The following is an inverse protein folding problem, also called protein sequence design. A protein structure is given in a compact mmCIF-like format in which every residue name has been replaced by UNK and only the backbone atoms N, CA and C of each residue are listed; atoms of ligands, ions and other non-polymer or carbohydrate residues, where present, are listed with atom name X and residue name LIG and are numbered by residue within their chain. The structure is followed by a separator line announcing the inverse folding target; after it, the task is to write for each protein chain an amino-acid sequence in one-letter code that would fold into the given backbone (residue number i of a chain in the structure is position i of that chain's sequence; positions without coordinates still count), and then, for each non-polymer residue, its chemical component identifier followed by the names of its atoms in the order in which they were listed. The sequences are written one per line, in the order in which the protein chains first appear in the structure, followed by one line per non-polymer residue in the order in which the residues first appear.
data_IF_723523345438
#
_entry.id   IF_723523345438
#
_cell.length_a   1.000
_cell.length_b   1.000
_cell.length_c   1.000
_cell.angle_alpha   90.00
_cell.angle_beta   90.00
_cell.angle_gamma   90.00
#
_symmetry.space_group_name_H-M   'P 1'
#
loop_
_entity.id
_entity.type
_entity.pdbx_description
1 polymer ?
#
# COMPACT_ATOMS: atom_id res chain seq x y z
N UNK A 1 -22.05 -7.24 -3.54
CA UNK A 1 -22.16 -7.94 -4.73
C UNK A 1 -20.76 -6.76 -5.38
N UNK A 2 -19.78 -6.97 -6.33
CA UNK A 2 -19.23 -6.62 -7.35
C UNK A 2 -19.67 -5.18 -7.38
N UNK A 3 -19.19 -3.93 -7.75
CA UNK A 3 -19.91 -2.87 -7.98
C UNK A 3 -18.75 -2.28 -9.11
N UNK A 4 -18.10 -2.98 -9.79
CA UNK A 4 -17.04 -2.38 -10.92
C UNK A 4 -17.57 -1.47 -11.67
N UNK A 5 -19.15 -1.40 -12.60
CA UNK A 5 -19.40 -0.72 -13.61
C UNK A 5 -20.06 0.56 -13.04
N UNK A 6 -21.18 0.29 -11.88
CA UNK A 6 -21.54 1.34 -10.67
C UNK A 6 -20.67 2.34 -9.81
N UNK A 7 -19.83 1.72 -9.32
CA UNK A 7 -18.70 2.60 -8.68
C UNK A 7 -17.84 3.70 -9.40
N UNK A 8 -17.51 2.59 -11.13
CA UNK A 8 -16.87 3.73 -11.91
C UNK A 8 -17.44 4.53 -12.50
N UNK A 9 -19.12 4.50 -12.25
CA UNK A 9 -20.18 6.02 -13.20
C UNK A 9 -20.37 7.21 -12.12
N UNK A 10 -19.84 6.21 -10.79
CA UNK A 10 -20.22 7.19 -9.31
C UNK A 10 -18.93 7.74 -9.00
N UNK A 11 -18.02 7.51 -9.74
CA UNK A 11 -16.49 7.80 -9.23
C UNK A 11 -15.76 7.08 -7.61
N UNK A 12 -16.60 6.16 -7.58
CA UNK A 12 -16.27 5.76 -5.66
C UNK A 12 -15.58 4.05 -6.53
N UNK A 13 -14.90 3.76 -5.22
CA UNK A 13 -13.79 2.63 -4.77
C UNK A 13 -15.06 1.75 -4.69
N UNK A 14 -14.12 0.42 -5.39
CA UNK A 14 -15.13 -0.71 -5.97
C UNK A 14 -15.75 -1.30 -4.59
N UNK A 15 -17.25 -1.73 -3.82
CA UNK A 15 -17.32 -2.50 -3.05
C UNK A 15 -16.68 -1.85 -1.79
N UNK A 16 -16.29 -3.30 -0.69
CA UNK A 16 -15.88 -2.68 0.46
C UNK A 16 -14.42 -3.13 0.57
N UNK A 17 -13.47 -3.11 -0.57
CA UNK A 17 -12.19 -3.22 -1.22
C UNK A 17 -11.42 -2.18 -0.95
N UNK A 18 -10.09 -1.95 -0.43
CA UNK A 18 -9.13 -1.12 0.09
C UNK A 18 -8.99 -0.36 -1.40
N UNK A 19 -8.22 0.46 -1.07
CA UNK A 19 -7.73 0.79 -2.77
C UNK A 19 -6.65 0.11 -3.43
N UNK A 20 -6.50 0.13 -4.58
CA UNK A 20 -5.64 -1.20 -5.25
C UNK A 20 -4.24 -0.84 -5.51
N UNK A 21 -4.56 0.56 -5.65
CA UNK A 21 -3.79 1.53 -6.06
C UNK A 21 -4.16 2.81 -6.08
N UNK A 22 -2.80 3.98 -5.71
CA UNK A 22 -2.82 5.31 -5.89
C UNK A 22 -3.31 6.07 -7.00
N UNK A 23 -2.54 5.38 -8.14
CA UNK A 23 -2.69 6.05 -9.70
C UNK A 23 -3.40 4.69 -10.10
N UNK A 24 -3.60 5.15 -11.47
CA UNK A 24 -4.83 3.96 -11.90
C UNK A 24 -4.95 4.43 -13.70
N UNK A 25 -4.81 3.61 -14.62
CA UNK A 25 -5.27 4.30 -15.86
C UNK A 25 -6.49 3.67 -15.88
N UNK A 26 -7.29 4.86 -17.15
CA UNK A 26 -8.61 4.61 -17.44
C UNK A 26 -8.46 4.82 -19.10
N UNK A 27 -9.19 3.74 -19.15
CA UNK A 27 -9.03 3.66 -20.58
C UNK A 27 -10.37 4.49 -21.21
N UNK A 28 -10.29 5.36 -22.01
CA UNK A 28 -11.67 6.02 -23.05
C UNK A 28 -11.36 6.03 -24.51
N UNK A 29 -12.16 6.66 -25.39
CA UNK A 29 -12.42 6.39 -26.67
C UNK A 29 -10.88 7.10 -27.29
N UNK A 30 -10.64 8.29 -26.59
CA UNK A 30 -9.55 9.28 -26.81
C UNK A 30 -8.27 8.63 -26.20
N UNK A 31 -8.06 7.93 -25.66
CA UNK A 31 -6.97 7.30 -25.78
C UNK A 31 -6.66 6.55 -23.76
N UNK A 32 -5.51 6.57 -23.00
CA UNK A 32 -5.40 6.22 -22.36
C UNK A 32 -4.73 7.34 -21.04
N UNK A 33 -5.59 7.15 -20.02
CA UNK A 33 -5.27 8.58 -19.22
C UNK A 33 -4.65 7.98 -17.60
N UNK A 34 -3.87 8.22 -17.12
CA UNK A 34 -3.40 8.20 -15.98
C UNK A 34 -4.20 9.23 -14.78
N UNK A 35 -4.99 8.56 -13.78
CA UNK A 35 -5.35 9.42 -12.81
C UNK A 35 -5.34 8.63 -11.30
N UNK A 36 -4.89 9.79 -10.80
CA UNK A 36 -5.07 9.56 -9.27
C UNK A 36 -5.97 9.74 -8.38
N UNK A 37 -5.39 8.94 -6.97
CA UNK A 37 -6.80 8.71 -6.03
C UNK A 37 -7.14 10.21 -6.06
N UNK A 38 -8.38 10.56 -6.03
CA UNK A 38 -8.74 12.21 -6.16
C UNK A 38 -8.34 12.55 -5.00
N UNK A 39 -8.79 11.68 -3.56
CA UNK A 39 -8.91 12.00 -2.09
C UNK A 39 -7.21 12.83 -2.17
N UNK A 40 -6.10 11.49 -2.51
CA UNK A 40 -4.82 11.52 -2.04
C UNK A 40 -4.27 13.25 -2.68
N UNK A 41 -4.55 12.97 -3.92
CA UNK A 41 -4.41 14.38 -4.53
C UNK A 41 -4.91 15.69 -4.10
N UNK A 42 -5.54 16.31 -3.32
CA UNK A 42 -6.68 17.10 -3.01
C UNK A 42 -5.86 17.04 -1.53
N UNK A 43 -5.54 16.14 -0.44
CA UNK A 43 -4.81 16.18 0.84
C UNK A 43 -3.23 16.78 0.50
N UNK A 44 -2.34 16.13 -0.90
CA UNK A 44 -0.92 16.37 -1.10
C UNK A 44 -1.13 18.05 -1.42
N UNK A 45 -1.96 18.30 -2.08
CA UNK A 45 -2.24 19.93 -2.95
C UNK A 45 -2.45 20.24 -1.42
N UNK A 46 -3.07 20.36 -0.82
CA UNK A 46 -3.79 20.99 0.07
C UNK A 46 -2.59 21.18 1.18
N UNK A 47 -1.53 20.29 1.73
CA UNK A 47 -0.34 20.59 2.35
C UNK A 47 1.26 21.03 1.38
N UNK A 48 0.79 21.29 -0.36
CA UNK A 48 1.87 22.26 -0.76
C UNK A 48 2.81 21.16 -1.22
N UNK A 49 2.28 19.44 -1.13
CA UNK A 49 3.48 18.51 -1.51
C UNK A 49 3.18 17.93 -2.93
N UNK A 50 2.48 18.53 -3.83
CA UNK A 50 1.65 18.15 -5.03
C UNK A 50 2.52 18.73 -6.17
N UNK A 51 3.41 17.67 -7.26
CA UNK A 51 4.22 18.46 -7.78
C UNK A 51 4.25 17.47 -9.22
N UNK A 52 5.02 17.63 -9.92
CA UNK A 52 5.05 16.66 -11.50
C UNK A 52 5.86 15.76 -11.20
N UNK A 53 7.07 15.71 -9.68
CA UNK A 53 7.94 15.34 -9.16
C UNK A 53 7.28 13.57 -8.39
N UNK A 54 6.61 14.15 -7.73
CA UNK A 54 5.74 13.56 -6.87
C UNK A 54 4.90 12.84 -7.27
N UNK A 55 4.36 12.86 -8.84
CA UNK A 55 3.22 12.14 -9.29
C UNK A 55 4.60 11.22 -9.94
N UNK A 56 5.38 11.49 -10.48
CA UNK A 56 6.45 10.60 -11.18
C UNK A 56 7.09 9.51 -10.11
N UNK A 57 7.13 9.96 -8.68
CA UNK A 57 7.49 8.99 -7.32
C UNK A 57 6.64 8.17 -7.73
N UNK A 58 5.42 8.05 -7.31
CA UNK A 58 3.96 7.61 -7.20
C UNK A 58 3.95 6.93 -8.19
N UNK A 59 4.13 6.91 -9.57
CA UNK A 59 4.35 6.04 -10.58
C UNK A 59 5.26 4.98 -10.73
N UNK A 60 6.23 5.40 -10.13
CA UNK A 60 7.66 4.34 -10.05
C UNK A 60 7.01 3.46 -8.67
N UNK A 61 6.86 3.67 -7.65
CA UNK A 61 6.25 2.40 -6.79
C UNK A 61 5.30 2.39 -6.81
N UNK A 62 4.50 2.08 -8.63
CA UNK A 62 3.63 1.68 -8.62
C UNK A 62 1.80 2.41 -7.56
N UNK A 63 2.20 3.40 -7.19
CA UNK A 63 0.90 4.25 -6.85
C UNK A 63 1.13 3.96 -5.28
N UNK A 64 1.72 3.02 -4.93
CA UNK A 64 2.08 3.31 -3.44
C UNK A 64 3.03 4.12 -3.07
N UNK A 65 2.27 5.19 -1.65
CA UNK A 65 3.38 6.21 -1.30
C UNK A 65 4.41 5.69 0.28
N UNK A 66 4.26 5.14 0.52
CA UNK A 66 5.06 4.68 1.99
C UNK A 66 6.49 4.51 1.67
N UNK A 67 6.97 4.67 0.23
CA UNK A 67 8.66 4.81 -0.15
C UNK A 67 8.62 6.19 -0.10
N UNK A 68 7.98 7.58 -0.25
CA UNK A 68 7.86 8.57 -0.18
C UNK A 68 8.25 9.15 0.79
N UNK A 69 9.46 10.17 1.19
CA UNK A 69 9.84 10.71 1.87
C UNK A 69 9.41 11.98 2.41
N UNK A 70 9.03 12.58 1.56
CA UNK A 70 8.15 14.24 1.45
C UNK A 70 6.95 13.43 1.97
N UNK A 71 6.32 12.44 2.12
CA UNK A 71 5.25 12.47 2.86
C UNK A 71 4.90 11.88 3.84
N UNK A 72 4.04 12.56 5.12
CA UNK A 72 3.77 12.68 6.29
C UNK A 72 3.13 10.95 6.96
N UNK A 73 3.65 10.26 7.39
CA UNK A 73 2.90 8.88 8.21
C UNK A 73 1.97 9.04 8.17
N UNK A 74 0.88 10.06 8.69
CA UNK A 74 -0.90 9.91 8.74
C UNK A 74 -1.26 9.71 7.86
N UNK A 75 -1.05 9.95 6.67
CA UNK A 75 -1.08 10.26 5.01
C UNK A 75 -0.74 8.64 4.22
N UNK A 76 0.46 7.89 5.32
CA UNK A 76 0.64 7.02 4.74
C UNK A 76 0.11 5.97 5.36
N UNK A 77 -0.27 6.36 6.36
CA UNK A 77 -1.17 4.96 7.09
C UNK A 77 -2.58 5.36 6.02
N UNK A 78 -2.87 5.87 6.01
CA UNK A 78 -4.54 7.03 5.14
C UNK A 78 -4.30 5.89 4.48
N UNK A 79 -3.72 6.09 3.04
CA UNK A 79 -3.55 5.88 1.62
C UNK A 79 -2.86 4.30 1.28
N UNK A 80 -2.67 3.77 2.20
CA UNK A 80 -2.14 2.15 1.84
C UNK A 80 -2.92 1.36 0.99
N UNK A 81 -2.26 1.22 -0.20
CA UNK A 81 -2.93 0.19 -1.17
C UNK A 81 -3.11 -1.33 -0.09
N UNK A 82 -3.97 -2.12 -1.13
CA UNK A 82 -4.54 -3.57 -0.53
C UNK A 82 -3.23 -4.43 -0.50
N UNK A 83 -2.05 -3.86 -1.21
CA UNK A 83 -1.04 -4.55 -1.23
C UNK A 83 -0.17 -4.76 0.12
N UNK A 84 -0.28 -3.40 0.47
CA UNK A 84 0.30 -3.20 2.28
C UNK A 84 -0.37 -3.18 3.46
N UNK A 85 -2.03 -3.95 3.27
CA UNK A 85 -2.66 -4.11 4.10
C UNK A 85 -2.68 -5.88 4.50
N UNK A 86 -2.69 -6.57 5.52
CA UNK A 86 -3.01 -7.27 5.91
C UNK A 86 -3.97 -8.17 5.87
N UNK A 87 -4.22 -8.94 5.08
CA UNK A 87 -5.28 -9.78 4.34
C UNK A 87 -5.96 -10.29 5.58
N UNK A 88 -5.38 -11.08 6.59
CA UNK A 88 -6.01 -11.64 7.79
C UNK A 88 -6.54 -9.51 8.61
N UNK A 89 -6.67 -9.00 8.48
CA UNK A 89 -7.35 -8.25 8.78
C UNK A 89 -8.55 -7.41 8.43
N UNK A 90 -8.46 -7.57 6.44
CA UNK A 90 -9.55 -7.73 5.90
C UNK A 90 -10.18 -8.74 6.46
N UNK A 91 -9.97 -10.28 6.26
CA UNK A 91 -10.45 -11.18 6.44
C UNK A 91 -11.60 -10.96 8.09
N UNK A 92 -11.07 -10.15 8.71
CA UNK A 92 -11.33 -9.84 9.85
C UNK A 92 -12.88 -9.37 10.10
N UNK A 93 -12.50 -7.83 9.42
CA UNK A 93 -13.28 -6.52 9.38
C UNK A 93 -14.61 -7.88 8.38
N UNK A 94 -14.35 -8.37 7.33
CA UNK A 94 -14.94 -9.12 6.48
C UNK A 94 -16.18 -10.15 7.11
N UNK A 95 -15.61 -10.57 8.39
CA UNK A 95 -16.03 -11.59 9.26
C UNK A 95 -17.27 -10.55 10.50
N UNK A 96 -16.77 -9.46 10.83
CA UNK A 96 -17.20 -8.72 11.84
C UNK A 96 -18.66 -7.82 10.92
N UNK A 97 -18.73 -7.32 9.88
CA UNK A 97 -20.08 -6.69 9.67
C UNK A 97 -20.43 -8.29 8.80
N UNK A 98 -20.02 -9.53 8.42
CA UNK A 98 -20.61 -10.40 8.44
C UNK A 98 -22.19 -10.90 9.30
N UNK A 99 -21.89 -10.65 10.36
CA UNK A 99 -22.64 -10.88 11.34
C UNK A 99 -24.11 -9.74 11.27
N UNK A 100 -24.30 -8.97 9.83
CA UNK A 100 -24.64 -8.17 10.17
C UNK A 100 -25.43 -8.28 8.63
N UNK A 101 -24.99 -9.27 8.20
CA UNK A 101 -25.17 -9.55 6.35
C UNK A 101 -26.22 -11.15 6.85
N UNK A 102 -27.43 -10.83 5.93
CA UNK A 102 -28.49 -11.86 5.48
C UNK A 102 -27.57 -13.28 5.10
N UNK A 103 -27.46 -12.92 3.97
CA UNK A 103 -26.58 -13.37 2.58
C UNK A 103 -25.29 -13.58 2.88
N UNK A 104 -24.56 -13.46 1.98
CA UNK A 104 -22.86 -13.06 1.46
C UNK A 104 -22.16 -11.95 1.26
N UNK A 105 -20.69 -11.95 0.79
CA UNK A 105 -19.95 -10.54 0.58
C UNK A 105 -19.27 -11.27 -0.67
N UNK A 106 -19.11 -10.57 -1.39
CA UNK A 106 -17.94 -10.59 -3.26
C UNK A 106 -16.61 -10.17 -2.48
N UNK A 107 -15.97 -11.18 -1.86
CA UNK A 107 -14.79 -10.77 -1.00
C UNK A 107 -13.26 -11.04 -1.66
N UNK A 108 -12.73 -9.97 -2.46
CA UNK A 108 -11.25 -10.95 -3.22
C UNK A 108 -10.33 -10.50 -2.05
N UNK A 109 -9.29 -11.72 -2.35
CA UNK A 109 -8.03 -11.70 -1.58
C UNK A 109 -6.83 -11.12 -2.60
N UNK A 110 -6.35 -10.53 -1.68
CA UNK A 110 -5.13 -9.71 -2.38
C UNK A 110 -3.25 -10.27 -2.09
N UNK A 111 -2.71 -11.16 -2.47
CA UNK A 111 -1.29 -11.65 -1.78
C UNK A 111 -0.50 -11.57 -3.05
N UNK A 112 0.39 -10.57 -2.52
CA UNK A 112 1.36 -10.12 -3.43
C UNK A 112 2.29 -11.60 -4.67
N UNK A 113 2.80 -12.16 -3.35
CA UNK A 113 3.85 -13.45 -3.09
C UNK A 113 2.56 -14.80 -2.96
N UNK A 114 2.13 -15.26 -3.06
CA UNK A 114 1.41 -16.54 -3.24
C UNK A 114 2.28 -17.63 -2.65
N UNK A 115 2.10 -18.25 -1.58
CA UNK A 115 2.82 -19.83 -1.45
C UNK A 115 2.00 -20.19 -0.84
N UNK A 116 1.97 -21.84 -0.91
CA UNK A 116 0.69 -22.84 -0.09
C UNK A 116 0.51 -22.69 1.10
N UNK A 117 1.47 -21.90 2.34
CA UNK A 117 1.48 -21.82 2.94
C UNK A 117 0.62 -20.85 3.64
N UNK A 118 1.16 -19.60 2.68
CA UNK A 118 -0.28 -17.95 2.71
C UNK A 118 -1.64 -18.60 2.65
N UNK A 119 -1.51 -19.22 1.58
CA UNK A 119 -3.15 -19.60 0.68
C UNK A 119 -3.53 -20.43 1.85
N UNK A 120 -3.35 -21.39 2.62
CA UNK A 120 -3.78 -22.37 3.05
C UNK A 120 -4.30 -21.74 4.72
N UNK A 121 -3.42 -20.85 5.18
CA UNK A 121 -3.37 -19.99 6.46
C UNK A 121 -4.42 -18.91 6.31
N UNK A 122 -4.62 -18.46 5.48
CA UNK A 122 -6.00 -17.37 4.84
C UNK A 122 -6.87 -18.26 4.48
N UNK A 123 -7.54 -19.27 3.96
CA UNK A 123 -8.66 -20.13 3.66
C UNK A 123 -8.78 -20.68 5.01
N UNK A 124 -8.26 -21.10 5.84
CA UNK A 124 -8.52 -21.47 7.04
C UNK A 124 -8.60 -20.66 7.88
N UNK A 125 -8.14 -19.54 8.48
CA UNK A 125 -8.56 -18.45 9.19
C UNK A 125 -10.20 -17.61 8.71
N UNK A 126 -10.32 -17.53 7.18
CA UNK A 126 -11.76 -17.37 7.27
C UNK A 126 -12.23 -18.30 7.39
N UNK A 127 -12.48 -19.04 7.12
CA UNK A 127 -13.05 -20.20 7.62
C UNK A 127 -13.66 -20.42 9.44
N UNK A 128 -12.38 -20.44 10.14
CA UNK A 128 -12.55 -20.48 11.29
C UNK A 128 -12.97 -19.45 12.17
N UNK A 129 -13.33 -18.09 11.15
CA UNK A 129 -14.29 -16.54 11.37
C UNK A 129 -15.20 -16.91 11.12
N UNK A 130 -16.09 -18.02 10.44
CA UNK A 130 -17.50 -18.21 9.92
C UNK A 130 -18.14 -17.77 8.83
N UNK A 131 -16.91 -17.12 7.73
CA UNK A 131 -17.49 -16.55 6.29
C UNK A 131 -18.33 -17.68 5.67
N UNK A 132 -18.96 -16.94 5.02
CA UNK A 132 -19.62 -18.02 3.79
C UNK A 132 -19.16 -17.97 2.84
N UNK A 133 -18.28 -16.80 2.38
CA UNK A 133 -17.78 -16.53 1.15
C UNK A 133 -16.10 -16.47 1.67
N UNK A 134 -15.24 -17.17 1.52
CA UNK A 134 -14.13 -17.41 2.00
C UNK A 134 -13.03 -16.25 1.28
N UNK A 135 -13.30 -17.15 -0.01
CA UNK A 135 -12.68 -16.01 -1.36
C UNK A 135 -13.57 -15.63 -2.48
N UNK A 136 -13.42 -14.69 -3.14
CA UNK A 136 -14.10 -14.71 -4.84
C UNK A 136 -12.90 -14.62 -5.37
N UNK A 137 -12.38 -13.62 -5.54
CA UNK A 137 -11.01 -13.68 -6.31
C UNK A 137 -9.71 -14.01 -5.65
N UNK A 138 -8.70 -14.65 -5.84
CA UNK A 138 -7.48 -14.26 -5.50
C UNK A 138 -6.70 -13.57 -6.71
N UNK A 139 -5.76 -12.48 -6.25
CA UNK A 139 -5.22 -11.44 -7.13
C UNK A 139 -3.67 -11.32 -6.58
N UNK A 140 -2.93 -11.76 -7.57
CA UNK A 140 -1.47 -11.61 -7.09
C UNK A 140 -0.80 -10.50 -7.86
N UNK A 141 0.87 -9.88 -7.56
CA UNK A 141 1.53 -9.02 -8.19
C UNK A 141 1.77 -10.38 -9.47
N UNK A 142 2.33 -9.22 -10.63
CA UNK A 142 3.24 -10.44 -11.48
C UNK A 142 4.95 -10.28 -10.94
N UNK A 143 5.94 -10.99 -11.17
CA UNK A 143 7.12 -11.34 -11.10
C UNK A 143 8.08 -10.44 -11.31
N UNK A 144 7.29 -9.52 -12.31
CA UNK A 144 8.35 -8.78 -13.03
C UNK A 144 7.39 -7.30 -13.24
N UNK A 145 7.78 -6.23 -12.88
CA UNK A 145 7.07 -5.00 -13.35
C UNK A 145 7.00 -4.33 -14.73
N UNK A 146 6.24 -4.22 -15.29
CA UNK A 146 6.08 -3.04 -16.64
C UNK A 146 7.74 -2.26 -16.94
N UNK A 147 8.73 -2.07 -17.55
CA UNK A 147 9.16 -1.03 -17.64
C UNK A 147 8.45 0.28 -17.79
N UNK A 148 9.10 1.04 -17.25
CA UNK A 148 8.25 2.19 -16.82
C UNK A 148 9.08 3.77 -17.66
N UNK A 149 9.10 3.74 -19.05
CA UNK A 149 9.54 4.26 -20.22
C UNK A 149 9.72 5.86 -19.81
N UNK A 150 8.52 6.37 -19.26
CA UNK A 150 8.08 7.64 -18.82
C UNK A 150 8.83 7.97 -18.17
N UNK A 151 9.80 7.72 -17.12
CA UNK A 151 10.38 7.93 -16.17
C UNK A 151 11.63 8.58 -15.99
N UNK A 152 12.20 9.63 -16.04
CA UNK A 152 13.74 9.13 -15.73
C UNK A 152 14.38 8.79 -14.38
N UNK A 153 14.68 7.44 -15.15
CA UNK A 153 15.36 6.79 -14.00
C UNK A 153 16.41 7.17 -13.04
N UNK A 154 17.54 8.13 -13.43
CA UNK A 154 18.68 8.50 -12.99
C UNK A 154 18.29 9.65 -12.11
N UNK A 155 17.11 10.71 -11.92
CA UNK A 155 16.75 11.33 -11.26
C UNK A 155 16.30 10.64 -9.79
N UNK A 156 15.58 9.89 -10.29
CA UNK A 156 15.13 8.59 -8.94
C UNK A 156 16.06 8.16 -8.05
N UNK A 157 17.05 7.70 -8.89
CA UNK A 157 18.38 6.98 -8.49
C UNK A 157 18.66 7.36 -7.36
N UNK A 158 19.47 8.87 -7.88
CA UNK A 158 20.03 10.03 -6.87
C UNK A 158 19.17 10.10 -5.81
N UNK A 159 17.82 10.81 -6.21
CA UNK A 159 17.47 10.70 -4.63
C UNK A 159 16.89 9.66 -3.44
N UNK A 160 16.60 8.71 -4.07
CA UNK A 160 16.95 7.04 -3.20
C UNK A 160 18.01 6.83 -2.83
N UNK A 161 19.15 7.56 -3.32
CA UNK A 161 20.45 7.17 -2.59
C UNK A 161 20.61 8.49 -1.46
N UNK A 162 20.06 9.72 -2.15
CA UNK A 162 20.07 10.63 -1.08
C UNK A 162 19.32 10.37 0.28
N UNK A 163 18.23 9.89 0.20
CA UNK A 163 17.19 9.33 1.38
C UNK A 163 17.73 7.99 2.09
N UNK A 164 18.35 7.22 1.41
CA UNK A 164 19.41 6.20 2.16
C UNK A 164 20.33 6.95 2.91
N UNK A 165 21.03 7.67 2.70
CA UNK A 165 22.19 8.42 3.14
C UNK A 165 21.78 9.43 4.35
N UNK A 166 20.48 9.72 4.19
CA UNK A 166 19.90 10.88 5.30
C UNK A 166 19.45 9.69 6.20
N UNK A 167 18.74 8.53 5.69
CA UNK A 167 18.51 7.79 7.15
C UNK A 167 19.49 7.00 7.42
N UNK A 168 20.37 6.39 7.14
CA UNK A 168 22.07 5.81 7.58
C UNK A 168 22.46 7.05 8.62
N UNK A 169 22.75 8.19 8.03
CA UNK A 169 23.10 9.25 8.89
C UNK A 169 22.25 9.65 10.57
N UNK A 170 20.98 9.47 10.23
CA UNK A 170 20.09 10.06 11.25
C UNK A 170 20.15 8.59 12.55
N UNK A 171 20.73 7.53 12.01
CA UNK A 171 20.54 6.26 12.61
C UNK A 171 21.78 6.12 13.16
N UNK A 172 22.89 6.68 12.35
CA UNK A 172 24.14 6.69 12.92
C UNK A 172 24.63 7.08 13.97
N UNK A 173 24.01 8.80 13.87
CA UNK A 173 23.97 9.72 15.29
C UNK A 173 23.18 9.36 16.15
N UNK A 174 21.62 8.39 15.96
CA UNK A 174 20.85 8.36 17.08
C UNK A 174 22.34 7.03 17.81
N UNK A 175 22.71 6.29 17.33
CA UNK A 175 23.84 5.14 17.99
C UNK A 175 24.80 6.07 18.36
N UNK A 176 24.96 7.13 18.08
CA UNK A 176 25.92 7.75 18.82
C UNK A 176 25.42 8.64 19.89
N UNK A 177 24.58 8.66 19.93
CA UNK A 177 24.21 9.48 21.26
C UNK A 177 23.57 8.40 22.15
N UNK A 178 22.87 7.08 22.05
CA UNK A 178 22.50 5.77 22.28
C UNK A 178 24.18 5.83 23.37
N UNK A 179 24.84 5.36 22.91
CA UNK A 179 26.80 5.04 23.43
C UNK A 179 27.02 6.51 23.79
N UNK A 180 26.95 7.52 23.92
CA UNK A 180 27.51 8.37 24.97
C UNK A 180 26.66 9.03 25.98
N UNK A 181 24.75 8.47 26.18
CA UNK A 181 24.19 8.67 27.23
C UNK A 181 24.09 7.74 28.15
N UNK A 182 24.55 6.21 27.47
CA UNK A 182 24.61 5.14 28.06
C UNK A 182 26.29 4.57 28.98
N UNK A 183 26.37 5.07 29.15
CA UNK A 183 28.30 5.03 28.85
C UNK A 183 28.61 3.84 30.32
N UNK A 184 27.39 3.86 31.33
CA UNK A 184 27.63 2.93 32.32
C UNK A 184 26.92 1.52 32.26
N UNK A 185 25.80 1.67 31.20
CA UNK A 185 24.96 0.40 31.36
C UNK A 185 25.92 -0.77 30.03
N UNK A 186 26.99 -0.29 29.27
CA UNK A 186 27.74 -1.00 28.50
C UNK A 186 28.75 -2.01 28.89
N UNK A 187 28.99 -2.23 30.02
CA UNK A 187 29.52 -2.96 30.92
C UNK A 187 29.18 -4.41 31.55
N UNK A 188 27.65 -4.27 31.10
CA UNK A 188 26.73 -5.87 31.37
C UNK A 188 26.90 -6.96 30.02
N UNK A 189 27.27 -6.29 29.10
CA UNK A 189 27.08 -7.28 27.68
C UNK A 189 28.59 -8.41 27.52
N UNK A 190 29.44 -7.84 28.15
CA UNK A 190 30.44 -8.79 28.01
C UNK A 190 30.53 -10.24 28.69
N UNK A 191 30.04 -11.18 27.89
CA UNK A 191 30.18 -12.81 28.35
C UNK A 191 29.97 -13.71 27.05
#
# INVERSE_FOLDING_TARGET
MPTASTAQILGNNESIEPYTSNIYTRRVLSGEFQVVNPHLLKDLTEKGLWNEEMKNQIIAHNGSIQHIPEIPDDLKQLYKTVWEISQKTILKMAADRGAFIDQSQSLNIHIAEPNYGKLTSMHFYGWKQGLKTGMYYLRTKPAANPIQFTLNKEKLREREKASREEEEKERNKAAMVCSLENREECLMCGS
#
